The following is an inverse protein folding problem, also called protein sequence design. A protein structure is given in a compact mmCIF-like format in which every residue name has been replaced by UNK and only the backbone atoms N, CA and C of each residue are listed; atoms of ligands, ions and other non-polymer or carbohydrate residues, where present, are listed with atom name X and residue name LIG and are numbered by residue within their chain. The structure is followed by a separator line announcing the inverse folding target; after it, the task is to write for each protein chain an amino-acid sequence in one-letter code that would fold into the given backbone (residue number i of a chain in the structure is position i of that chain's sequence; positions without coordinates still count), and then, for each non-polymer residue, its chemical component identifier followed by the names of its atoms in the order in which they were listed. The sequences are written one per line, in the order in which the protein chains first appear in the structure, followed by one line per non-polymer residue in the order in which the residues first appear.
data_IF_095248097886
#
_entry.id   IF_095248097886
#
_cell.length_a   1.000
_cell.length_b   1.000
_cell.length_c   1.000
_cell.angle_alpha   90.00
_cell.angle_beta   90.00
_cell.angle_gamma   90.00
#
_symmetry.space_group_name_H-M   'P 1'
#
loop_
_entity.id
_entity.type
_entity.pdbx_description
1 polymer ?
#
# COMPACT_ATOMS: atom_id res chain seq x y z
N UNK A 1 41.58 -53.67 6.50
CA UNK A 1 41.95 -52.46 5.86
C UNK A 1 42.98 -51.28 6.16
N UNK A 2 43.07 -51.12 4.74
CA UNK A 2 44.79 -50.39 4.82
C UNK A 2 44.69 -48.97 4.76
N UNK A 3 45.92 -48.47 5.57
CA UNK A 3 45.75 -47.25 6.32
C UNK A 3 45.21 -46.22 5.07
N UNK A 4 45.20 -46.33 3.98
CA UNK A 4 44.81 -45.57 2.86
C UNK A 4 43.46 -45.34 3.45
N UNK A 5 42.54 -46.39 3.70
CA UNK A 5 41.40 -46.76 3.79
C UNK A 5 40.46 -45.73 4.93
N UNK A 6 41.42 -46.02 6.03
CA UNK A 6 40.99 -45.37 7.00
C UNK A 6 41.47 -43.86 7.48
N UNK A 7 42.30 -43.51 6.30
CA UNK A 7 42.71 -41.69 6.42
C UNK A 7 41.52 -41.50 5.79
N UNK A 8 40.82 -42.43 4.39
CA UNK A 8 40.30 -41.69 3.35
C UNK A 8 38.28 -41.65 4.03
N UNK A 9 38.37 -42.76 4.99
CA UNK A 9 37.28 -42.50 6.32
C UNK A 9 37.29 -41.59 7.42
N UNK A 10 38.46 -41.50 7.73
CA UNK A 10 38.58 -40.24 8.63
C UNK A 10 38.31 -38.80 7.80
N UNK A 11 38.54 -38.70 6.89
CA UNK A 11 38.41 -36.88 6.13
C UNK A 11 37.21 -36.98 5.66
N UNK A 12 36.41 -37.86 5.02
CA UNK A 12 35.36 -37.96 4.84
C UNK A 12 33.89 -37.89 6.00
N UNK A 13 34.67 -37.99 7.20
CA UNK A 13 33.79 -37.92 8.80
C UNK A 13 34.19 -36.42 9.03
N UNK A 14 35.42 -36.21 9.04
CA UNK A 14 35.63 -34.29 9.14
C UNK A 14 35.18 -33.69 8.45
N UNK A 15 34.64 -34.10 7.08
CA UNK A 15 34.22 -32.74 6.41
C UNK A 15 32.42 -33.04 6.66
N UNK A 16 32.44 -34.25 6.88
CA UNK A 16 30.56 -34.17 6.78
C UNK A 16 30.30 -33.76 8.36
N UNK A 17 31.20 -33.66 9.56
CA UNK A 17 31.59 -33.22 10.70
C UNK A 17 31.42 -31.53 10.24
N UNK A 18 32.42 -30.92 9.75
CA UNK A 18 31.74 -29.79 9.24
C UNK A 18 31.27 -28.68 8.88
N UNK A 19 30.64 -29.49 7.54
CA UNK A 19 29.47 -29.14 7.14
C UNK A 19 28.45 -29.37 7.95
N UNK A 20 27.44 -30.40 8.21
CA UNK A 20 26.60 -30.37 9.35
C UNK A 20 26.84 -29.19 10.72
N UNK A 21 28.13 -28.96 11.53
CA UNK A 21 27.86 -28.42 12.42
C UNK A 21 27.92 -26.84 11.97
N UNK A 22 28.45 -26.12 10.07
CA UNK A 22 27.98 -24.84 9.81
C UNK A 22 27.18 -24.63 9.74
N UNK A 23 25.60 -26.29 9.25
CA UNK A 23 24.65 -25.65 9.00
C UNK A 23 23.70 -25.71 10.11
N UNK A 24 24.23 -26.09 11.30
CA UNK A 24 23.62 -26.07 12.36
C UNK A 24 23.51 -24.66 13.46
N UNK A 25 24.71 -24.06 12.86
CA UNK A 25 25.42 -22.69 13.17
C UNK A 25 24.34 -21.92 12.55
N UNK A 26 24.09 -22.42 11.08
CA UNK A 26 23.41 -21.07 10.47
C UNK A 26 21.75 -21.24 10.90
N UNK A 27 21.36 -22.14 10.98
CA UNK A 27 20.01 -22.69 11.28
C UNK A 27 19.23 -22.17 12.41
N UNK A 28 20.52 -22.36 13.61
CA UNK A 28 19.94 -22.55 14.86
C UNK A 28 19.98 -20.89 15.16
N UNK A 29 20.46 -19.83 14.13
CA UNK A 29 20.04 -18.30 14.45
C UNK A 29 20.77 -17.96 15.68
N UNK A 30 22.22 -18.79 15.66
CA UNK A 30 23.20 -17.70 17.16
C UNK A 30 23.43 -16.73 16.59
N UNK A 31 23.54 -16.64 15.12
CA UNK A 31 23.88 -15.05 14.55
C UNK A 31 22.61 -14.20 14.85
N UNK A 32 22.76 -13.15 15.70
CA UNK A 32 21.98 -12.34 15.91
C UNK A 32 21.29 -11.58 14.46
N UNK A 33 19.76 -11.94 13.93
CA UNK A 33 19.43 -11.27 12.52
C UNK A 33 18.99 -9.92 13.13
N UNK A 34 20.00 -8.68 12.65
CA UNK A 34 19.45 -7.42 13.10
C UNK A 34 18.10 -7.61 13.33
N UNK A 35 17.11 -6.67 14.33
CA UNK A 35 16.08 -6.84 13.80
C UNK A 35 15.17 -5.46 13.01
N UNK A 36 14.25 -5.90 11.95
CA UNK A 36 13.97 -4.94 10.64
C UNK A 36 13.59 -3.60 11.32
N UNK A 37 14.26 -2.58 11.05
CA UNK A 37 13.72 -0.86 11.59
C UNK A 37 12.02 -0.79 11.06
N UNK A 38 11.21 -0.35 11.76
CA UNK A 38 9.93 -0.27 12.04
C UNK A 38 9.98 0.54 10.31
N UNK A 39 8.88 0.52 9.48
CA UNK A 39 8.97 1.21 8.52
C UNK A 39 7.91 2.47 8.02
N UNK A 40 8.18 3.17 8.39
CA UNK A 40 7.49 4.12 8.06
C UNK A 40 6.31 4.14 7.80
N UNK A 41 4.80 4.17 8.78
CA UNK A 41 3.79 4.08 8.50
C UNK A 41 3.40 4.83 6.91
N UNK A 42 2.55 4.26 5.73
CA UNK A 42 1.93 5.52 4.86
C UNK A 42 1.18 6.62 5.20
N UNK A 43 1.84 7.35 4.06
CA UNK A 43 0.83 8.90 4.79
C UNK A 43 -0.09 8.71 4.04
N UNK A 44 -1.37 9.70 4.75
CA UNK A 44 -2.36 9.56 3.89
C UNK A 44 -2.57 10.62 3.19
N UNK A 45 -2.68 9.79 1.53
CA UNK A 45 -2.46 10.88 -0.12
C UNK A 45 -3.21 12.35 0.03
N UNK A 46 -3.11 13.23 -0.60
CA UNK A 46 -3.59 14.70 -0.49
C UNK A 46 -5.13 14.56 -0.90
N UNK A 47 -6.03 15.27 0.45
CA UNK A 47 -7.10 15.19 -0.24
C UNK A 47 -7.42 16.46 -1.16
N UNK A 48 -8.72 16.08 -2.09
CA UNK A 48 -9.12 16.70 -3.20
C UNK A 48 -8.91 18.41 -2.74
N UNK A 49 -8.57 19.08 -3.14
CA UNK A 49 -9.25 20.65 -2.50
C UNK A 49 -11.39 20.64 -2.76
N UNK A 50 -11.63 21.64 -2.13
CA UNK A 50 -12.82 22.15 -2.35
C UNK A 50 -12.81 22.70 -3.61
N UNK A 51 -14.15 22.20 -4.19
CA UNK A 51 -14.01 22.07 -6.09
C UNK A 51 -15.67 23.40 -5.29
N UNK A 52 -15.24 24.69 -6.11
CA UNK A 52 -16.86 25.48 -5.72
C UNK A 52 -17.67 25.32 -6.10
N UNK A 53 -18.85 25.13 -4.96
CA UNK A 53 -20.21 25.26 -5.33
C UNK A 53 -20.54 26.08 -6.12
N UNK A 54 -21.35 25.34 -7.05
CA UNK A 54 -21.95 26.96 -8.18
C UNK A 54 -23.29 26.41 -7.70
N UNK A 55 -23.77 27.67 -7.51
CA UNK A 55 -25.03 28.02 -6.50
C UNK A 55 -26.11 29.28 -7.71
N UNK A 56 -27.31 29.14 -7.71
CA UNK A 56 -28.15 29.92 -8.42
C UNK A 56 -28.07 29.89 -9.80
N UNK A 57 -28.54 30.65 -10.65
CA UNK A 57 -29.20 30.04 -12.01
C UNK A 57 -28.01 29.18 -12.70
N UNK A 58 -26.72 29.61 -12.51
CA UNK A 58 -25.26 28.50 -12.79
C UNK A 58 -25.42 27.62 -12.12
N UNK A 59 -26.11 27.26 -10.80
CA UNK A 59 -25.78 26.07 -10.63
C UNK A 59 -27.09 25.15 -10.67
N UNK A 60 -27.80 25.32 -12.01
CA UNK A 60 -29.28 24.62 -12.60
C UNK A 60 -28.65 24.45 -14.42
N UNK A 61 -29.51 23.22 -14.63
CA UNK A 61 -29.44 23.30 -16.46
C UNK A 61 -30.13 23.80 -17.23
N UNK A 62 -31.11 24.95 -16.05
CA UNK A 62 -32.16 25.29 -17.07
C UNK A 62 -32.17 26.85 -16.77
N UNK A 63 -30.74 27.45 -16.03
CA UNK A 63 -31.10 28.98 -15.71
C UNK A 63 -31.61 29.82 -14.71
N UNK A 64 -32.10 30.72 -15.11
CA UNK A 64 -33.18 31.43 -14.29
C UNK A 64 -34.82 31.96 -14.69
N UNK A 65 -35.40 31.96 -13.78
CA UNK A 65 -36.97 32.24 -14.33
C UNK A 65 -36.80 33.51 -15.03
N UNK A 66 -37.84 33.54 -15.88
CA UNK A 66 -37.89 35.14 -16.68
C UNK A 66 -38.24 36.44 -15.92
N UNK A 67 -38.05 37.14 -15.72
CA UNK A 67 -38.15 38.50 -15.08
C UNK A 67 -37.29 38.27 -13.63
N UNK A 68 -36.95 37.22 -13.53
CA UNK A 68 -36.24 37.12 -11.87
C UNK A 68 -34.79 36.36 -11.93
N UNK A 69 -33.84 36.51 -10.72
CA UNK A 69 -32.50 35.58 -10.26
C UNK A 69 -32.93 34.19 -10.13
N UNK A 70 -34.48 33.57 -9.27
CA UNK A 70 -34.70 32.32 -9.04
C UNK A 70 -34.16 31.07 -10.21
N UNK A 71 -33.43 30.17 -9.54
CA UNK A 71 -32.63 29.46 -10.35
C UNK A 71 -33.76 28.51 -10.86
N UNK A 72 -34.38 27.79 -11.66
CA UNK A 72 -35.61 26.98 -12.14
C UNK A 72 -35.33 25.38 -12.11
N UNK A 73 -36.22 24.91 -11.41
CA UNK A 73 -36.49 23.73 -10.95
C UNK A 73 -36.31 22.72 -11.75
N UNK A 74 -36.92 22.96 -12.93
CA UNK A 74 -36.94 22.61 -14.33
C UNK A 74 -37.41 23.18 -15.66
N UNK A 75 -36.98 22.60 -16.40
CA UNK A 75 -37.44 23.11 -18.14
C UNK A 75 -38.45 23.58 -18.24
N UNK A 76 -39.82 23.66 -17.77
CA UNK A 76 -40.95 24.45 -18.11
C UNK A 76 -41.10 25.36 -16.56
N UNK A 77 -40.27 25.65 -15.82
CA UNK A 77 -40.39 26.55 -14.47
C UNK A 77 -41.47 26.46 -13.80
N UNK A 78 -41.67 25.31 -13.50
CA UNK A 78 -42.65 25.38 -12.64
C UNK A 78 -42.76 25.88 -10.90
N UNK A 79 -41.71 26.21 -10.66
CA UNK A 79 -41.21 27.34 -9.58
C UNK A 79 -41.69 29.23 -10.06
N UNK A 80 -41.38 28.96 -11.33
CA UNK A 80 -41.60 30.70 -11.71
C UNK A 80 -42.88 31.23 -11.60
N UNK A 81 -43.62 30.96 -11.45
CA UNK A 81 -45.20 30.74 -11.25
C UNK A 81 -45.75 32.52 -10.71
N UNK A 82 -44.96 33.09 -10.01
CA UNK A 82 -44.65 34.40 -9.57
C UNK A 82 -43.56 35.24 -9.58
N UNK A 83 -42.70 35.15 -10.53
CA UNK A 83 -41.10 35.86 -10.32
C UNK A 83 -41.12 36.91 -11.15
#
# INVERSE_FOLDING_TARGET
MELLEIIIIALLVITLAVVLTGHVLVVTKLVPVPNPTPQPAPQPAPQPAPQPSIGGCAGTRYGCCPYSQAPKLNEIGSNCIKQ
#
